data_IF_066218888452
#
_entry.id   IF_066218888452
#
_cell.length_a   1.000
_cell.length_b   1.000
_cell.length_c   1.000
_cell.angle_alpha   90.00
_cell.angle_beta   90.00
_cell.angle_gamma   90.00
#
_symmetry.space_group_name_H-M   'P 1'
#
loop_
_entity.id
_entity.type
_entity.pdbx_description
1 polymer ?
#
# COMPACT_ATOMS: atom_id res chain seq x y z
N UNK A 1 -16.81 -24.76 11.01
CA UNK A 1 -16.75 -23.95 10.17
C UNK A 1 -15.83 -22.89 10.37
N UNK A 2 -14.83 -23.20 9.10
CA UNK A 2 -13.29 -22.78 9.46
C UNK A 2 -13.33 -21.33 8.31
N UNK A 3 -14.65 -20.60 7.82
CA UNK A 3 -14.42 -19.26 7.41
C UNK A 3 -14.33 -18.07 8.43
N UNK A 4 -13.90 -18.45 9.61
CA UNK A 4 -13.78 -17.05 10.34
C UNK A 4 -12.29 -17.40 10.95
N UNK A 5 -11.56 -17.03 9.65
CA UNK A 5 -9.96 -16.82 10.47
C UNK A 5 -9.92 -16.03 11.35
N UNK A 6 -9.00 -15.63 12.37
CA UNK A 6 -8.79 -14.52 12.96
C UNK A 6 -8.41 -13.50 12.27
N UNK A 7 -7.25 -13.58 11.58
CA UNK A 7 -6.74 -12.70 10.53
C UNK A 7 -8.14 -11.74 9.39
N UNK A 8 -8.67 -12.93 9.30
CA UNK A 8 -10.36 -12.18 8.34
C UNK A 8 -11.56 -11.91 9.07
N UNK A 9 -11.18 -11.80 10.13
CA UNK A 9 -11.80 -11.41 11.14
C UNK A 9 -11.67 -9.57 11.96
N UNK A 10 -10.07 -9.58 12.01
CA UNK A 10 -9.58 -8.10 12.49
C UNK A 10 -9.72 -7.63 11.25
N UNK A 11 -9.37 -7.63 10.08
CA UNK A 11 -9.59 -6.85 8.93
C UNK A 11 -10.59 -6.44 8.32
N UNK A 12 -11.65 -7.21 8.61
CA UNK A 12 -13.30 -6.87 8.50
C UNK A 12 -13.60 -5.67 9.42
N UNK A 13 -12.66 -6.00 10.84
CA UNK A 13 -13.43 -5.06 11.67
C UNK A 13 -12.21 -3.71 11.71
N UNK A 14 -11.31 -3.56 11.15
CA UNK A 14 -10.14 -2.47 10.80
C UNK A 14 -10.74 -2.12 8.97
N UNK A 15 -11.05 -2.37 8.58
CA UNK A 15 -10.90 -2.02 6.66
C UNK A 15 -10.92 -0.66 6.58
N UNK A 16 -11.97 -0.60 7.38
CA UNK A 16 -12.83 1.24 7.11
C UNK A 16 -11.19 2.17 7.95
N UNK A 17 -10.27 2.13 9.12
CA UNK A 17 -9.99 2.72 9.15
C UNK A 17 -8.59 2.52 8.62
N UNK A 18 -8.19 1.13 8.05
CA UNK A 18 -6.88 1.09 6.90
C UNK A 18 -7.06 1.79 5.82
N UNK A 19 -8.29 1.89 5.23
CA UNK A 19 -8.53 2.90 4.57
C UNK A 19 -8.43 4.17 4.36
N UNK A 20 -9.24 4.57 5.64
CA UNK A 20 -8.93 6.03 6.04
C UNK A 20 -7.31 6.41 6.11
N UNK A 21 -6.17 5.21 6.81
CA UNK A 21 -5.18 5.61 6.54
C UNK A 21 -4.40 5.89 4.92
N UNK A 22 -5.10 4.80 4.36
CA UNK A 22 -4.40 5.15 2.64
C UNK A 22 -4.65 5.82 2.62
N UNK A 23 -6.07 6.90 2.71
CA UNK A 23 -6.75 7.85 1.67
C UNK A 23 -5.56 9.03 2.32
N UNK A 24 -5.47 8.94 3.51
CA UNK A 24 -4.31 10.77 3.80
C UNK A 24 -2.93 10.19 3.01
N UNK A 25 -2.77 9.07 1.88
CA UNK A 25 -1.35 9.21 1.67
C UNK A 25 -1.32 9.08 0.36
N UNK A 26 -2.12 8.86 -0.54
CA UNK A 26 -2.33 8.16 -1.96
C UNK A 26 -3.77 8.67 -2.41
N UNK A 27 -3.93 8.62 -3.77
CA UNK A 27 -5.09 9.06 -4.08
C UNK A 27 -6.58 8.09 -3.45
N UNK A 28 -7.62 9.05 -3.78
CA UNK A 28 -8.80 7.95 -3.55
C UNK A 28 -8.73 6.99 -4.47
N UNK A 29 -8.49 6.70 -5.73
CA UNK A 29 -8.18 5.43 -6.74
C UNK A 29 -7.70 4.96 -6.21
N UNK A 30 -6.51 4.77 -5.57
CA UNK A 30 -5.67 3.76 -5.11
C UNK A 30 -5.76 2.99 -3.55
N UNK A 31 -6.50 3.52 -3.15
CA UNK A 31 -6.91 3.14 -1.34
C UNK A 31 -7.55 2.07 -1.54
N UNK A 32 -8.12 1.20 -2.27
CA UNK A 32 -8.84 -0.01 -2.12
C UNK A 32 -8.06 -0.77 -2.59
N UNK A 33 -6.84 -0.74 -3.57
CA UNK A 33 -5.83 -1.47 -4.14
C UNK A 33 -4.72 -2.01 -2.87
N UNK A 34 -4.59 -1.16 -2.18
CA UNK A 34 -3.21 -0.91 -1.33
C UNK A 34 -3.89 -1.60 -0.11
N UNK A 35 -5.65 -1.52 0.21
CA UNK A 35 -6.03 -1.87 1.28
C UNK A 35 -5.87 -3.41 0.80
N UNK A 36 -6.03 -3.75 0.24
CA UNK A 36 -6.61 -5.38 -0.73
C UNK A 36 -5.13 -6.28 -0.66
N UNK A 37 -4.04 -5.28 -1.07
CA UNK A 37 -2.85 -5.88 -1.12
C UNK A 37 -2.02 -5.98 -0.09
N UNK A 38 -2.25 -5.23 1.27
CA UNK A 38 -1.79 -5.33 2.31
C UNK A 38 -2.47 -6.76 3.01
N UNK A 39 -3.70 -6.83 2.60
CA UNK A 39 -4.55 -8.19 3.31
C UNK A 39 -3.97 -9.29 2.44
N UNK A 40 -3.48 -9.55 1.40
CA UNK A 40 -3.19 -10.71 0.62
C UNK A 40 -1.92 -11.15 1.78
N UNK A 41 -0.83 -9.52 2.01
CA UNK A 41 0.50 -10.06 2.18
C UNK A 41 0.54 -10.61 3.63
N UNK A 42 -0.98 -10.08 4.30
CA UNK A 42 -0.86 -10.83 5.85
C UNK A 42 -1.34 -12.04 5.56
N UNK A 43 -2.18 -12.69 4.43
CA UNK A 43 -2.31 -14.16 4.74
C UNK A 43 -1.15 -14.81 4.00
N UNK A 44 -0.55 -14.50 3.01
CA UNK A 44 0.82 -14.95 2.83
C UNK A 44 1.54 -15.01 4.02
N UNK A 45 1.94 -14.04 4.88
CA UNK A 45 2.79 -13.92 6.30
C UNK A 45 1.85 -15.08 6.82
N UNK A 46 0.85 -15.14 7.05
CA UNK A 46 0.63 -16.16 8.08
C UNK A 46 0.36 -17.44 8.16
N UNK A 47 0.59 -17.65 6.65
CA UNK A 47 0.45 -19.12 6.27
C UNK A 47 2.12 -19.59 7.05
N UNK A 48 3.25 -18.64 6.59
CA UNK A 48 4.54 -19.45 7.12
C UNK A 48 4.55 -19.14 8.52
N UNK A 49 4.04 -17.76 8.88
CA UNK A 49 4.36 -17.93 10.48
C UNK A 49 3.44 -16.98 11.31
N UNK A 50 2.86 -17.47 12.31
CA UNK A 50 1.55 -16.85 12.87
C UNK A 50 2.31 -15.10 13.00
N UNK A 51 1.10 -14.16 12.79
CA UNK A 51 1.17 -13.29 12.88
C UNK A 51 1.25 -12.69 14.61
N UNK A 52 2.02 -11.92 15.03
CA UNK A 52 1.67 -11.85 16.82
C UNK A 52 0.77 -10.91 16.89
N UNK A 53 1.13 -9.94 15.60
CA UNK A 53 -0.24 -8.76 16.54
C UNK A 53 -1.01 -8.61 14.84
N UNK A 54 -2.06 -8.91 14.35
CA UNK A 54 -2.67 -8.86 12.83
C UNK A 54 -2.88 -7.21 12.79
N UNK A 55 -3.17 -6.77 13.66
CA UNK A 55 -3.82 -5.35 13.32
C UNK A 55 -2.58 -4.22 13.22
N UNK A 56 -1.51 -4.58 14.04
CA UNK A 56 -0.35 -3.42 13.69
C UNK A 56 0.07 -3.96 11.99
N UNK A 57 0.35 -5.23 11.83
CA UNK A 57 1.32 -6.16 10.70
C UNK A 57 0.16 -4.68 9.46
N UNK A 58 -1.46 -5.16 9.72
CA UNK A 58 -1.88 -4.57 8.47
C UNK A 58 -2.08 -3.06 8.78
N UNK A 59 -2.30 -2.07 9.50
CA UNK A 59 -1.36 -0.88 9.43
C UNK A 59 -0.28 -0.38 8.95
N UNK A 60 1.07 -1.11 9.51
CA UNK A 60 2.20 -1.00 8.82
C UNK A 60 2.61 -1.19 7.55
N UNK A 61 1.61 -2.06 6.85
CA UNK A 61 1.82 -2.95 5.48
C UNK A 61 0.93 -1.80 5.09
N UNK A 62 -0.48 -1.54 5.26
CA UNK A 62 -0.87 -0.26 4.18
C UNK A 62 0.13 0.91 4.14
N UNK A 63 0.32 1.56 5.22
CA UNK A 63 1.59 2.34 5.37
C UNK A 63 2.62 2.67 4.46
N UNK A 64 3.45 1.28 4.64
CA UNK A 64 4.51 1.14 3.70
C UNK A 64 3.90 1.07 1.83
N UNK A 65 2.69 0.70 2.29
CA UNK A 65 2.44 0.30 0.68
C UNK A 65 2.26 1.26 -0.21
N UNK A 66 1.27 2.57 0.84
CA UNK A 66 1.26 3.69 0.16
C UNK A 66 2.12 4.63 -0.16
N UNK A 67 3.10 4.21 0.98
CA UNK A 67 4.57 4.95 1.16
C UNK A 67 5.69 5.25 -0.27
N UNK A 68 4.95 3.71 -0.54
CA UNK A 68 6.11 3.20 -1.74
C UNK A 68 5.38 3.39 -2.70
N UNK A 69 4.03 3.37 -3.19
CA UNK A 69 3.22 4.32 -4.03
C UNK A 69 3.50 5.61 -4.39
N UNK A 70 3.30 6.87 -3.29
CA UNK A 70 3.97 7.96 -3.51
C UNK A 70 5.34 8.09 -4.02
N UNK A 71 6.80 7.38 -3.53
CA UNK A 71 7.66 7.35 -4.14
C UNK A 71 7.93 6.94 -5.31
N UNK A 72 7.36 6.15 -5.71
CA UNK A 72 7.32 5.55 -7.27
C UNK A 72 6.77 6.16 -8.20
N UNK A 73 5.28 7.04 -7.40
CA UNK A 73 4.90 8.40 -8.47
C UNK A 73 6.14 9.47 -8.99
N UNK A 74 6.65 10.37 -7.21
CA UNK A 74 7.32 11.04 -7.66
C UNK A 74 8.62 10.77 -8.65
N UNK A 75 9.44 8.95 -8.69
CA UNK A 75 10.34 9.00 -9.43
C UNK A 75 10.05 8.97 -10.55
N UNK A 76 8.74 8.76 -11.55
CA UNK A 76 8.38 8.64 -12.78
C UNK A 76 8.21 9.89 -13.04
N UNK A 77 7.68 11.09 -11.96
CA UNK A 77 7.58 12.72 -12.34
C UNK A 77 8.89 12.87 -12.87
N UNK A 78 10.08 13.05 -11.77
CA UNK A 78 11.49 13.37 -11.97
C UNK A 78 12.09 13.21 -13.26
N UNK A 79 12.03 11.48 -13.45
CA UNK A 79 12.62 11.02 -14.77
C UNK A 79 11.98 11.88 -15.64
N UNK A 80 10.82 11.99 -16.33
CA UNK A 80 10.18 12.87 -17.38
C UNK A 80 10.27 13.84 -17.24
N UNK A 81 10.59 15.04 -16.27
CA UNK A 81 11.28 16.30 -15.89
C UNK A 81 12.54 16.07 -16.30
N UNK A 82 13.20 15.29 -16.07
CA UNK A 82 15.04 15.03 -16.28
C UNK A 82 14.56 14.93 -17.70
N UNK A 83 14.18 13.99 -18.29
CA UNK A 83 13.88 13.98 -19.81
C UNK A 83 14.00 15.02 -20.35
N UNK A 84 12.83 15.95 -20.01
CA UNK A 84 12.61 17.39 -21.01
C UNK A 84 13.96 18.29 -20.93
N UNK A 85 14.40 18.10 -19.72
CA UNK A 85 15.02 19.24 -19.89
C UNK A 85 16.73 18.77 -20.54
N UNK A 86 16.51 17.70 -20.42
CA UNK A 86 17.87 17.14 -21.16
C UNK A 86 17.67 16.81 -22.99
N UNK A 87 15.81 17.10 -23.05
CA UNK A 87 15.59 17.15 -24.92
C UNK A 87 15.81 19.16 -25.08
N UNK A 88 15.56 19.66 -24.21
CA UNK A 88 15.97 20.83 -23.83
C UNK A 88 17.41 21.13 -24.47
N UNK A 89 18.06 21.00 -24.16
CA UNK A 89 19.60 21.26 -24.17
C UNK A 89 20.08 20.69 -25.23
N UNK A 90 19.80 19.72 -25.59
CA UNK A 90 19.38 18.99 -27.16
C UNK A 90 20.05 20.31 -28.33
N UNK A 91 18.88 20.88 -28.03
CA UNK A 91 18.34 21.94 -29.20
C UNK A 91 19.76 23.11 -29.45
N UNK A 92 20.40 23.12 -28.85
CA UNK A 92 21.42 24.12 -29.15
C UNK A 92 22.61 22.89 -28.90
#
# INVERSE_FOLDING_TARGET
>A
MDNDKPLDRIYLSIVGSLKRAAAGIVPPKEVEDIVQEAYVRACQTERESPITSPRSFLFKTVKNLALDHVKRAETRLRIVILKRIYSEFQKY
#
